data_IF_182833189601
#
_entry.id   IF_182833189601
#
_cell.length_a   1.000
_cell.length_b   1.000
_cell.length_c   1.000
_cell.angle_alpha   90.00
_cell.angle_beta   90.00
_cell.angle_gamma   90.00
#
_symmetry.space_group_name_H-M   'P 1'
#
loop_
_entity.id
_entity.type
_entity.pdbx_description
1 polymer ?
#
# COMPACT_ATOMS: atom_id res chain seq x y z
N UNK A 1 30.34 50.37 4.87
CA UNK A 1 31.31 49.36 5.50
C UNK A 1 30.50 48.11 6.06
N UNK A 2 31.20 47.22 5.31
CA UNK A 2 30.54 45.32 5.57
C UNK A 2 30.91 45.14 6.68
N UNK A 3 30.16 45.17 7.65
CA UNK A 3 30.72 44.42 9.05
C UNK A 3 30.54 42.51 8.57
N UNK A 4 31.69 42.02 8.73
CA UNK A 4 31.87 40.52 8.64
C UNK A 4 31.48 39.96 9.76
N UNK A 5 30.34 39.10 9.77
CA UNK A 5 30.00 37.94 10.69
C UNK A 5 30.58 36.50 10.42
N UNK A 6 31.40 35.98 11.27
CA UNK A 6 32.05 34.74 11.30
C UNK A 6 31.44 34.05 12.10
N UNK A 7 30.85 33.25 11.36
CA UNK A 7 30.40 32.01 12.08
C UNK A 7 31.41 30.92 12.70
N UNK A 8 31.50 30.57 13.74
CA UNK A 8 32.34 29.51 14.94
C UNK A 8 31.62 28.45 15.09
N UNK A 9 31.81 27.34 14.59
CA UNK A 9 31.43 26.08 14.71
C UNK A 9 32.06 25.29 15.35
N UNK A 10 31.63 25.91 16.82
CA UNK A 10 32.33 24.86 17.63
C UNK A 10 32.38 23.34 17.90
N UNK A 11 33.11 21.89 17.68
CA UNK A 11 32.74 20.72 17.92
C UNK A 11 33.32 20.57 19.26
N UNK A 12 31.96 19.65 19.59
CA UNK A 12 32.14 18.97 21.12
C UNK A 12 32.12 17.64 20.66
N UNK A 13 32.90 16.86 20.37
CA UNK A 13 33.15 15.63 20.57
C UNK A 13 33.40 14.67 21.99
N UNK A 14 32.88 14.63 23.12
CA UNK A 14 33.74 14.11 24.40
C UNK A 14 33.83 12.60 24.47
N UNK A 15 34.63 11.88 24.57
CA UNK A 15 34.38 10.83 24.71
C UNK A 15 34.38 9.93 25.97
N UNK A 16 33.41 9.49 25.79
CA UNK A 16 33.31 8.61 27.41
C UNK A 16 33.48 6.73 26.93
N UNK A 17 34.62 6.31 27.57
CA UNK A 17 34.34 4.90 27.47
C UNK A 17 32.87 4.20 28.32
N UNK A 18 32.13 3.73 28.08
CA UNK A 18 31.74 3.38 28.74
C UNK A 18 30.30 1.81 28.19
N UNK A 19 31.11 0.54 28.44
CA UNK A 19 30.43 -0.47 27.63
C UNK A 19 28.85 -1.01 27.94
N UNK A 20 28.26 -1.16 27.39
CA UNK A 20 27.02 -1.83 27.14
C UNK A 20 26.91 -2.21 25.77
N UNK A 21 26.70 -3.63 25.81
CA UNK A 21 26.53 -4.17 24.88
C UNK A 21 25.14 -4.08 23.75
N UNK A 22 25.41 -2.51 23.23
CA UNK A 22 24.47 -2.85 21.98
C UNK A 22 24.36 -3.49 21.13
N UNK A 23 22.84 -4.55 20.98
CA UNK A 23 23.37 -5.20 19.90
C UNK A 23 22.74 -4.51 18.71
N UNK A 24 23.54 -4.71 17.87
CA UNK A 24 23.85 -3.69 16.39
C UNK A 24 22.44 -4.43 15.38
N UNK A 25 21.62 -4.00 15.57
CA UNK A 25 20.61 -4.28 14.69
C UNK A 25 21.32 -3.69 13.17
N UNK A 26 21.99 -4.79 12.46
CA UNK A 26 22.16 -4.16 11.41
C UNK A 26 21.43 -4.24 10.74
N UNK A 27 20.89 -2.56 10.43
CA UNK A 27 20.38 -2.14 9.33
C UNK A 27 20.39 -2.43 8.14
N UNK A 28 19.74 -3.67 7.56
CA UNK A 28 20.29 -4.16 6.15
C UNK A 28 19.90 -2.70 5.45
N UNK A 29 20.67 -2.13 4.68
CA UNK A 29 20.86 -0.76 3.95
C UNK A 29 19.88 -1.25 2.69
N UNK A 30 18.86 -0.57 2.18
CA UNK A 30 17.67 -1.10 1.13
C UNK A 30 18.80 -0.42 -0.28
N UNK A 31 18.33 -1.37 -0.89
CA UNK A 31 19.27 -1.16 -2.39
C UNK A 31 18.89 0.45 -2.57
N UNK A 32 19.73 1.18 -2.49
CA UNK A 32 19.22 2.87 -3.14
C UNK A 32 19.48 2.46 -4.56
N UNK A 33 19.10 1.52 -5.22
CA UNK A 33 19.32 1.08 -7.24
C UNK A 33 18.31 2.81 -7.13
N UNK A 34 19.16 3.18 -8.14
CA UNK A 34 19.42 4.72 -8.58
C UNK A 34 17.86 4.86 -9.59
N UNK A 35 16.61 6.59 -8.62
CA UNK A 35 16.45 6.60 -9.25
C UNK A 35 16.77 7.29 -10.42
N UNK A 36 16.23 7.04 -11.92
CA UNK A 36 16.62 7.04 -13.09
C UNK A 36 16.47 8.59 -13.25
N UNK A 37 17.62 9.31 -13.17
CA UNK A 37 17.13 10.85 -13.49
C UNK A 37 16.64 11.89 -14.17
N UNK A 38 16.07 11.28 -15.08
CA UNK A 38 14.60 12.06 -15.52
C UNK A 38 13.36 11.38 -15.77
N UNK A 39 12.74 11.40 -14.83
CA UNK A 39 11.04 10.96 -14.33
C UNK A 39 10.26 11.73 -15.70
N UNK A 40 9.52 12.02 -16.48
CA UNK A 40 8.68 12.56 -17.26
C UNK A 40 7.67 13.33 -16.03
N UNK A 41 7.74 14.58 -16.02
CA UNK A 41 7.06 15.34 -14.57
C UNK A 41 5.36 15.82 -15.00
N UNK A 42 4.38 15.21 -14.77
CA UNK A 42 2.82 15.28 -15.05
C UNK A 42 2.32 15.96 -13.83
N UNK A 43 2.06 16.99 -14.28
CA UNK A 43 1.13 18.16 -13.26
C UNK A 43 -0.10 17.36 -12.61
N UNK A 44 -1.04 16.22 -13.36
CA UNK A 44 -2.12 15.20 -12.58
C UNK A 44 -2.27 14.57 -13.73
N UNK A 45 -2.02 13.11 -12.89
CA UNK A 45 -2.66 11.79 -13.09
C UNK A 45 -4.10 11.71 -13.43
N UNK A 46 -4.90 11.89 -14.90
CA UNK A 46 -6.60 11.71 -14.72
C UNK A 46 -6.67 10.81 -15.28
N UNK A 47 -7.05 9.22 -14.02
CA UNK A 47 -7.35 8.15 -14.10
C UNK A 47 -8.91 8.18 -15.62
N UNK A 48 -9.37 8.59 -15.39
CA UNK A 48 -10.64 8.81 -16.37
C UNK A 48 -10.46 9.11 -17.49
N UNK A 49 -9.66 9.48 -17.84
CA UNK A 49 -9.05 9.37 -19.35
C UNK A 49 -8.31 8.62 -19.93
N UNK A 50 -7.91 7.49 -18.98
CA UNK A 50 -7.31 6.35 -19.36
C UNK A 50 -8.20 5.22 -19.56
N UNK A 51 -8.53 4.94 -20.64
CA UNK A 51 -9.95 4.12 -21.45
C UNK A 51 -8.75 3.12 -22.23
N UNK A 52 -8.35 2.29 -22.08
CA UNK A 52 -7.58 1.63 -22.85
C UNK A 52 -7.82 -0.15 -22.52
N UNK A 53 -6.84 -1.18 -23.36
CA UNK A 53 -7.15 -2.67 -23.00
C UNK A 53 -6.05 -2.94 -22.11
N UNK A 54 -4.73 -1.73 -22.23
CA UNK A 54 -3.74 -1.97 -20.98
C UNK A 54 -3.74 -0.25 -20.63
N UNK A 55 -3.19 -0.13 -19.60
CA UNK A 55 -3.07 1.01 -18.97
C UNK A 55 -1.66 0.34 -18.50
N UNK A 56 -0.57 1.72 -19.03
CA UNK A 56 0.98 1.58 -18.57
C UNK A 56 1.44 3.19 -17.53
N UNK A 57 1.63 3.16 -16.91
CA UNK A 57 2.57 4.08 -16.30
C UNK A 57 3.75 3.69 -15.94
N UNK A 58 4.81 4.54 -16.90
CA UNK A 58 6.05 4.51 -16.66
C UNK A 58 7.19 5.35 -16.36
N UNK A 59 8.22 5.53 -15.72
CA UNK A 59 9.11 6.67 -15.05
C UNK A 59 8.45 7.76 -15.25
N UNK A 60 7.76 8.42 -14.71
CA UNK A 60 6.39 9.60 -14.58
C UNK A 60 6.86 9.42 -12.92
N UNK A 61 6.49 11.19 -12.58
CA UNK A 61 6.24 11.67 -11.37
C UNK A 61 5.09 12.62 -11.92
N UNK A 62 3.87 12.00 -10.82
CA UNK A 62 2.79 12.39 -10.90
C UNK A 62 2.32 13.84 -9.99
N UNK A 63 2.92 14.91 -10.02
CA UNK A 63 2.28 15.99 -8.89
C UNK A 63 0.66 15.89 -8.20
N UNK A 64 0.14 15.18 -8.64
CA UNK A 64 -1.27 15.10 -8.34
C UNK A 64 -2.12 13.86 -8.75
N UNK A 65 -3.00 12.79 -8.47
CA UNK A 65 -3.52 12.54 -8.33
C UNK A 65 -4.97 12.37 -8.33
N UNK A 66 -5.90 12.04 -9.79
CA UNK A 66 -7.26 12.50 -9.67
C UNK A 66 -7.69 11.52 -8.09
N UNK A 67 -8.72 11.59 -7.49
CA UNK A 67 -9.70 11.26 -6.37
C UNK A 67 -11.42 10.85 -6.83
N UNK A 68 -11.75 9.76 -6.40
CA UNK A 68 -10.43 8.34 -6.38
C UNK A 68 -9.95 7.93 -7.99
N UNK A 69 -8.69 7.93 -7.68
CA UNK A 69 -8.60 7.17 -9.34
C UNK A 69 -8.94 5.84 -9.15
N UNK A 70 -9.38 5.94 -10.88
CA UNK A 70 -10.27 4.32 -10.99
C UNK A 70 -9.39 4.05 -12.00
N UNK A 71 -8.75 2.99 -12.11
CA UNK A 71 -7.98 2.16 -13.26
C UNK A 71 -9.22 0.79 -13.75
N UNK A 72 -9.26 0.89 -14.81
CA UNK A 72 -10.22 -0.17 -15.55
C UNK A 72 -9.47 -0.66 -16.87
N UNK A 73 -9.16 -1.82 -16.64
CA UNK A 73 -8.29 -2.46 -18.18
C UNK A 73 -7.96 -3.90 -18.28
N UNK A 74 -7.82 -4.69 -19.13
CA UNK A 74 -7.29 -6.14 -18.77
C UNK A 74 -6.16 -6.13 -18.39
N UNK A 75 -5.00 -5.10 -18.47
CA UNK A 75 -3.74 -4.99 -17.87
C UNK A 75 -3.66 -3.78 -17.50
N UNK A 76 -3.26 -3.73 -16.40
CA UNK A 76 -2.58 -2.07 -15.57
C UNK A 76 -0.85 -2.55 -15.19
N UNK A 77 -0.17 -1.86 -15.59
CA UNK A 77 1.37 -1.54 -14.80
C UNK A 77 1.77 -0.59 -14.74
N UNK A 78 1.91 -0.21 -13.73
CA UNK A 78 2.69 0.58 -12.76
C UNK A 78 3.96 0.53 -12.86
N UNK A 79 4.52 0.81 -13.31
CA UNK A 79 6.37 0.63 -13.13
C UNK A 79 7.25 2.08 -12.93
N UNK A 80 8.12 2.06 -11.51
CA UNK A 80 9.08 3.30 -11.79
C UNK A 80 8.87 4.56 -11.43
N UNK A 81 7.24 4.85 -11.02
CA UNK A 81 6.44 6.09 -11.09
C UNK A 81 7.23 7.02 -9.55
N UNK A 82 6.66 8.53 -9.57
CA UNK A 82 6.73 8.96 -8.27
C UNK A 82 5.46 9.53 -7.57
N UNK A 83 4.76 9.32 -7.08
CA UNK A 83 3.14 9.65 -6.59
C UNK A 83 3.34 10.59 -5.17
N UNK A 84 4.59 11.72 -5.26
CA UNK A 84 4.43 12.85 -4.28
C UNK A 84 3.38 13.23 -3.50
N UNK A 85 1.97 13.02 -3.77
CA UNK A 85 0.57 13.12 -3.60
C UNK A 85 0.02 13.17 -2.33
N UNK A 86 0.29 14.16 -1.21
CA UNK A 86 -0.61 14.06 0.12
C UNK A 86 -2.02 12.93 -0.12
N UNK A 87 -2.51 12.65 -1.16
CA UNK A 87 -3.60 11.62 -1.46
C UNK A 87 -3.37 11.10 -2.71
N UNK A 88 -3.14 9.31 -2.29
CA UNK A 88 -2.62 8.50 -3.44
C UNK A 88 -4.28 7.13 -3.06
N UNK A 89 -4.82 7.63 -3.97
CA UNK A 89 -6.12 6.26 -4.13
C UNK A 89 -6.20 5.59 -5.45
N UNK A 90 -5.92 4.72 -5.53
CA UNK A 90 -5.93 3.61 -6.51
C UNK A 90 -7.15 2.34 -6.45
N UNK A 91 -8.53 2.68 -7.44
CA UNK A 91 -8.97 1.70 -7.25
C UNK A 91 -8.54 1.03 -8.48
N UNK A 92 -7.78 -0.19 -8.50
CA UNK A 92 -7.54 -1.06 -10.21
C UNK A 92 -8.31 -2.29 -10.11
N UNK A 93 -9.08 -1.89 -11.25
CA UNK A 93 -9.95 -3.22 -11.62
C UNK A 93 -9.41 -3.92 -13.23
N UNK A 94 -8.35 -5.18 -12.65
CA UNK A 94 -7.76 -5.53 -14.18
C UNK A 94 -7.93 -7.65 -14.24
N UNK A 95 -7.40 -7.90 -15.22
CA UNK A 95 -6.89 -9.38 -15.26
C UNK A 95 -5.88 -9.27 -14.84
N UNK A 96 -4.59 -8.46 -14.97
CA UNK A 96 -3.40 -8.74 -15.08
C UNK A 96 -2.67 -7.43 -14.08
N UNK A 97 -2.64 -7.06 -13.04
CA UNK A 97 -1.58 -5.70 -12.27
C UNK A 97 -0.06 -5.92 -12.21
N UNK A 98 0.87 -5.33 -12.32
CA UNK A 98 1.79 -5.09 -12.27
C UNK A 98 2.14 -3.90 -11.32
N UNK A 99 3.26 -3.86 -10.43
CA UNK A 99 3.38 -2.64 -9.91
C UNK A 99 4.74 -2.65 -9.43
N UNK A 100 5.83 -2.41 -9.73
CA UNK A 100 6.72 -2.25 -9.64
C UNK A 100 7.89 -0.83 -9.58
N UNK A 101 8.89 -1.02 -8.36
CA UNK A 101 9.61 -0.03 -8.42
C UNK A 101 9.10 1.44 -7.59
N UNK A 102 7.64 1.52 -7.64
CA UNK A 102 7.28 3.12 -7.22
C UNK A 102 7.10 3.48 -5.91
N UNK A 103 7.58 4.85 -5.79
CA UNK A 103 7.40 5.65 -4.84
C UNK A 103 6.20 6.17 -4.46
N UNK A 104 5.09 5.67 -3.47
CA UNK A 104 3.89 6.27 -2.86
C UNK A 104 4.33 7.07 -1.56
N UNK A 105 4.60 8.49 -1.86
CA UNK A 105 4.92 9.29 -0.42
C UNK A 105 3.18 10.25 -0.71
N UNK A 106 2.63 9.89 1.06
CA UNK A 106 1.61 10.86 1.14
C UNK A 106 0.75 10.80 2.42
N UNK A 107 0.53 11.50 3.18
CA UNK A 107 -0.23 11.07 4.17
C UNK A 107 -1.62 10.41 4.51
N UNK A 108 -1.86 10.02 2.94
CA UNK A 108 -3.59 9.32 3.15
C UNK A 108 -3.11 8.34 1.63
N UNK A 109 -3.11 7.01 2.21
CA UNK A 109 -3.01 6.34 0.96
C UNK A 109 -3.99 5.25 0.82
N UNK A 110 -5.04 5.10 -0.02
CA UNK A 110 -5.97 3.76 -0.07
C UNK A 110 -5.59 2.90 -1.18
N UNK A 111 -5.02 1.94 -1.84
CA UNK A 111 -5.04 1.12 -2.71
C UNK A 111 -5.88 -0.34 -2.67
N UNK A 112 -7.05 -0.28 -3.07
CA UNK A 112 -7.75 -1.20 -3.80
C UNK A 112 -7.53 -2.07 -4.79
N UNK A 113 -7.24 -2.89 -5.09
CA UNK A 113 -6.90 -3.99 -6.04
C UNK A 113 -7.54 -5.29 -6.53
N UNK A 114 -8.01 -5.65 -7.49
CA UNK A 114 -9.29 -6.57 -7.77
C UNK A 114 -8.57 -6.99 -9.49
N UNK A 115 -8.03 -8.42 -9.43
CA UNK A 115 -7.32 -8.55 -10.98
C UNK A 115 -6.94 -10.46 -10.05
N UNK A 116 -7.26 -10.99 -11.57
CA UNK A 116 -6.55 -12.24 -11.57
C UNK A 116 -5.18 -12.26 -11.00
N UNK A 117 -4.48 -11.83 -11.56
CA UNK A 117 -3.15 -11.93 -11.03
C UNK A 117 -2.74 -10.42 -10.51
N UNK A 118 -2.13 -10.56 -9.20
CA UNK A 118 -1.27 -9.32 -8.53
C UNK A 118 0.22 -8.95 -8.53
N UNK A 119 0.91 -9.06 -8.99
CA UNK A 119 2.36 -8.79 -9.28
C UNK A 119 2.76 -7.21 -8.29
N UNK A 120 3.10 -7.16 -6.88
CA UNK A 120 3.80 -6.14 -6.27
C UNK A 120 5.08 -6.40 -6.20
N UNK A 121 6.20 -5.61 -6.57
CA UNK A 121 7.62 -5.89 -6.25
C UNK A 121 8.18 -4.52 -6.12
N UNK A 122 9.42 -4.47 -5.12
CA UNK A 122 9.91 -3.09 -4.87
C UNK A 122 9.09 -1.97 -4.69
N UNK A 123 8.21 -1.69 -4.27
CA UNK A 123 7.23 -0.80 -3.92
C UNK A 123 7.65 0.14 -2.61
N UNK A 124 7.85 1.55 -2.36
CA UNK A 124 8.16 2.34 -0.87
C UNK A 124 6.96 3.00 -1.13
N UNK A 125 6.16 2.24 0.09
CA UNK A 125 4.92 3.50 0.47
C UNK A 125 5.57 4.04 2.07
N UNK A 126 5.33 5.64 1.88
CA UNK A 126 5.66 6.08 2.90
C UNK A 126 4.37 7.03 3.39
N UNK A 127 3.91 7.13 4.20
CA UNK A 127 3.06 7.87 5.26
C UNK A 127 2.33 7.16 6.51
N UNK A 128 1.44 7.89 6.92
CA UNK A 128 0.84 7.63 8.42
C UNK A 128 -0.51 7.29 7.89
N UNK A 129 -1.02 6.86 6.90
CA UNK A 129 -2.60 6.10 6.73
C UNK A 129 -2.47 5.43 5.40
N UNK A 130 -2.66 4.00 5.91
CA UNK A 130 -2.45 3.22 4.82
C UNK A 130 -3.33 2.55 4.41
N UNK A 131 -4.33 1.97 3.67
CA UNK A 131 -4.96 0.87 3.55
C UNK A 131 -4.78 0.13 2.17
N UNK A 132 -4.23 -1.02 2.26
CA UNK A 132 -3.67 -1.63 0.91
C UNK A 132 -4.66 -3.13 1.11
N UNK A 133 -5.84 -3.24 0.26
CA UNK A 133 -7.08 -3.98 0.03
C UNK A 133 -6.32 -5.13 -1.55
N UNK A 134 -6.37 -5.98 -1.34
CA UNK A 134 -5.73 -6.60 -2.78
C UNK A 134 -6.80 -8.63 -2.57
N UNK A 135 -7.37 -8.27 -3.54
CA UNK A 135 -8.67 -9.58 -4.01
C UNK A 135 -7.95 -9.99 -5.09
N UNK A 136 -7.48 -11.43 -5.18
CA UNK A 136 -7.28 -12.18 -6.76
C UNK A 136 -6.81 -13.25 -6.31
N UNK A 137 -7.17 -14.13 -7.20
CA UNK A 137 -6.99 -15.91 -6.54
C UNK A 137 -5.40 -15.60 -7.04
N UNK A 138 -4.05 -15.17 -7.52
CA UNK A 138 -2.97 -15.02 -7.87
C UNK A 138 -1.95 -13.60 -7.26
N UNK A 139 -2.25 -13.88 -5.82
CA UNK A 139 -1.59 -12.24 -5.27
C UNK A 139 0.53 -13.09 -5.04
N UNK A 140 1.20 -11.53 -5.64
CA UNK A 140 2.46 -12.60 -5.39
C UNK A 140 3.09 -10.35 -4.90
N UNK A 141 3.77 -10.50 -3.78
CA UNK A 141 4.52 -9.42 -3.21
C UNK A 141 5.91 -9.80 -2.86
N UNK A 142 6.57 -9.14 -3.46
CA UNK A 142 8.02 -9.10 -2.70
C UNK A 142 8.61 -7.84 -2.59
N UNK A 143 9.57 -8.09 -1.84
CA UNK A 143 10.28 -6.89 -1.57
C UNK A 143 9.51 -4.92 -1.16
N UNK A 144 8.51 -4.83 -0.96
CA UNK A 144 7.89 -3.79 -0.85
C UNK A 144 7.83 -3.46 0.77
N UNK A 145 8.30 -2.48 1.07
CA UNK A 145 8.43 -1.77 2.34
C UNK A 145 7.24 -0.83 2.43
N UNK A 146 6.91 -0.77 3.56
CA UNK A 146 5.26 0.02 4.04
C UNK A 146 6.10 0.85 5.29
N UNK A 147 6.40 1.90 5.14
CA UNK A 147 7.21 2.96 6.51
C UNK A 147 5.68 4.16 6.67
N UNK A 148 4.94 3.61 8.09
CA UNK A 148 4.12 4.69 8.79
C UNK A 148 3.07 4.00 10.06
N UNK A 149 2.49 4.83 11.03
CA UNK A 149 1.67 4.32 11.29
C UNK A 149 0.40 4.22 10.53
N UNK A 150 -0.73 3.46 11.32
CA UNK A 150 -2.24 3.39 10.94
C UNK A 150 -2.11 2.73 9.26
N UNK A 151 -1.30 1.42 9.70
CA UNK A 151 -2.12 1.17 7.96
C UNK A 151 -2.79 -0.67 8.43
N UNK A 152 -3.24 -0.78 7.47
CA UNK A 152 -4.31 -2.24 7.06
C UNK A 152 -3.99 -2.88 5.73
N UNK A 153 -3.31 -4.31 5.49
CA UNK A 153 -3.06 -4.48 4.48
C UNK A 153 -3.96 -6.01 4.48
N UNK A 154 -4.74 -6.05 3.71
CA UNK A 154 -5.96 -7.39 3.28
C UNK A 154 -5.70 -7.66 2.18
N UNK A 155 -5.23 -9.41 2.60
CA UNK A 155 -4.84 -9.97 0.95
C UNK A 155 -6.25 -11.22 0.95
N UNK A 156 -6.84 -11.04 0.19
CA UNK A 156 -8.07 -12.51 -0.04
C UNK A 156 -7.45 -12.93 -1.59
N UNK A 157 -7.08 -14.30 -1.49
CA UNK A 157 -7.11 -15.00 -2.42
C UNK A 157 -6.86 -16.32 -2.51
N UNK A 158 -6.54 -17.15 -3.49
CA UNK A 158 -6.34 -18.51 -3.49
C UNK A 158 -4.30 -18.80 -3.08
N UNK A 159 -3.78 -18.24 -4.05
CA UNK A 159 -2.30 -18.74 -3.89
C UNK A 159 -1.77 -17.09 -3.74
N UNK A 160 -1.27 -17.16 -2.58
CA UNK A 160 -0.63 -16.02 -2.08
C UNK A 160 1.31 -16.14 -1.75
N UNK A 161 1.73 -15.57 -2.53
CA UNK A 161 3.36 -15.48 -2.10
C UNK A 161 3.63 -14.11 -1.71
N UNK A 162 4.26 -14.40 -0.48
CA UNK A 162 5.17 -12.89 0.88
C UNK A 162 6.52 -12.99 0.82
N UNK A 163 7.05 -12.40 0.02
CA UNK A 163 8.66 -12.53 -0.04
C UNK A 163 9.42 -11.09 0.95
N UNK A 164 9.84 -11.01 2.00
CA UNK A 164 10.75 -9.32 2.04
C UNK A 164 9.80 -8.72 2.48
N UNK A 165 8.52 -9.00 2.49
CA UNK A 165 7.67 -7.25 2.94
C UNK A 165 8.26 -7.05 4.24
N UNK A 166 8.30 -5.68 4.39
CA UNK A 166 8.72 -5.16 5.52
C UNK A 166 7.36 -3.97 5.30
N UNK A 167 6.56 -4.33 6.74
CA UNK A 167 5.64 -3.23 7.60
C UNK A 167 6.23 -2.16 8.38
N UNK A 168 6.83 -1.68 8.73
CA UNK A 168 7.10 -0.35 10.06
C UNK A 168 6.20 0.15 10.47
N UNK A 169 6.16 0.63 11.77
CA UNK A 169 5.68 1.23 12.73
C UNK A 169 4.72 1.18 13.19
N UNK A 170 3.66 1.67 14.09
CA UNK A 170 3.30 0.63 15.36
C UNK A 170 1.97 0.66 15.51
N UNK A 171 1.20 1.11 14.56
CA UNK A 171 -0.50 0.64 14.43
C UNK A 171 -0.42 0.23 13.20
N UNK A 172 -0.81 -1.00 12.91
CA UNK A 172 -0.44 -1.93 11.47
C UNK A 172 -1.41 -3.15 11.69
N UNK A 173 -1.90 -3.61 10.94
CA UNK A 173 -3.00 -5.08 11.11
C UNK A 173 -3.13 -5.54 9.49
N UNK A 174 -2.53 -6.89 9.55
CA UNK A 174 -1.92 -7.38 8.47
C UNK A 174 -2.86 -8.81 8.24
N UNK A 175 -3.95 -9.25 7.00
CA UNK A 175 -4.70 -10.19 7.07
C UNK A 175 -4.38 -11.08 5.71
N UNK A 176 -4.48 -12.41 5.85
CA UNK A 176 -4.48 -13.08 4.67
C UNK A 176 -5.85 -13.77 4.72
N UNK A 177 -6.92 -14.16 3.86
CA UNK A 177 -8.04 -14.50 3.82
C UNK A 177 -7.83 -15.36 2.80
N UNK A 178 -8.69 -16.10 2.94
CA UNK A 178 -9.14 -17.24 1.43
C UNK A 178 -10.73 -16.36 0.39
N UNK A 179 -10.17 -16.62 -0.53
CA UNK A 179 -11.13 -16.57 -1.34
C UNK A 179 -12.70 -17.23 -1.36
N UNK A 180 -13.57 -16.47 -1.60
CA UNK A 180 -14.77 -17.25 -1.76
C UNK A 180 -15.61 -16.93 -2.90
N UNK A 181 -16.00 -18.49 -3.96
CA UNK A 181 -16.68 -18.16 -5.02
C UNK A 181 -18.12 -18.56 -5.20
N UNK A 182 -18.37 -17.91 -6.07
CA UNK A 182 -19.61 -18.70 -6.25
C UNK A 182 -19.89 -19.78 -7.60
N UNK A 183 -20.29 -20.91 -7.05
CA UNK A 183 -20.14 -22.13 -7.78
C UNK A 183 -21.66 -21.96 -8.52
N UNK A 184 -22.29 -21.94 -9.93
CA UNK A 184 -23.07 -22.19 -11.04
C UNK A 184 -23.66 -23.46 -11.04
N UNK A 185 -24.96 -24.02 -10.02
CA UNK A 185 -24.82 -25.08 -10.36
C UNK A 185 -25.99 -25.59 -11.89
N UNK A 186 -25.05 -26.40 -12.76
CA UNK A 186 -25.13 -25.91 -14.35
C UNK A 186 -26.32 -26.86 -14.61
N UNK A 187 -26.88 -27.84 -13.33
CA UNK A 187 -27.83 -28.97 -13.56
C UNK A 187 -29.26 -28.81 -13.06
N UNK A 188 -29.58 -27.56 -12.64
CA UNK A 188 -31.09 -27.52 -12.41
C UNK A 188 -31.46 -26.40 -12.88
N UNK A 189 -31.86 -26.17 -14.33
CA UNK A 189 -32.71 -25.60 -14.60
C UNK A 189 -34.26 -26.05 -14.98
N UNK A 190 -35.03 -26.12 -14.16
CA UNK A 190 -36.38 -26.26 -14.54
C UNK A 190 -37.20 -25.08 -14.78
N UNK A 191 -37.85 -24.65 -16.15
CA UNK A 191 -38.41 -23.83 -16.50
C UNK A 191 -37.69 -23.14 -16.50
N UNK A 192 -36.66 -22.26 -16.98
CA UNK A 192 -35.48 -21.75 -16.71
C UNK A 192 -35.79 -20.37 -15.78
N UNK A 193 -35.76 -21.16 -14.73
CA UNK A 193 -35.27 -20.63 -13.37
C UNK A 193 -34.40 -21.47 -12.50
N UNK A 194 -33.18 -21.11 -12.25
CA UNK A 194 -32.65 -21.83 -11.42
C UNK A 194 -33.16 -22.16 -9.89
N UNK A 195 -33.17 -23.37 -9.58
CA UNK A 195 -33.84 -24.14 -8.34
C UNK A 195 -33.13 -23.71 -7.39
N UNK A 196 -31.71 -23.59 -7.23
CA UNK A 196 -31.06 -23.54 -6.16
C UNK A 196 -30.50 -22.10 -6.16
N UNK A 197 -29.99 -21.89 -4.74
CA UNK A 197 -29.35 -20.30 -4.23
C UNK A 197 -27.79 -20.86 -4.62
N UNK A 198 -27.00 -19.81 -5.35
CA UNK A 198 -25.74 -19.72 -5.47
C UNK A 198 -25.05 -20.23 -4.04
N UNK A 199 -24.23 -21.36 -4.31
CA UNK A 199 -23.55 -21.97 -3.33
C UNK A 199 -22.58 -21.26 -3.60
N UNK A 200 -21.76 -20.45 -2.24
CA UNK A 200 -20.70 -19.90 -2.10
C UNK A 200 -19.64 -21.42 -1.28
N UNK A 201 -18.45 -21.48 -2.02
CA UNK A 201 -17.31 -22.03 -1.98
C UNK A 201 -16.33 -21.64 -1.64
N UNK A 202 -15.70 -21.43 -0.20
CA UNK A 202 -14.18 -21.23 0.25
C UNK A 202 -13.30 -22.02 -0.33
N UNK A 203 -12.21 -21.76 -1.25
CA UNK A 203 -11.46 -21.89 -1.87
C UNK A 203 -9.72 -21.77 -0.97
N UNK A 204 -9.18 -23.17 -0.87
CA UNK A 204 -8.47 -23.21 -0.25
C UNK A 204 -7.34 -22.60 -0.62
N UNK A 205 -6.70 -21.90 0.59
CA UNK A 205 -5.84 -20.54 1.05
C UNK A 205 -3.88 -21.10 0.91
N UNK A 206 -3.76 -21.23 -0.12
CA UNK A 206 -2.44 -21.57 -0.28
C UNK A 206 -1.10 -20.29 -0.39
N UNK A 207 -0.80 -20.47 0.58
CA UNK A 207 0.43 -18.68 1.71
C UNK A 207 1.64 -19.52 1.56
N UNK A 208 2.43 -18.88 1.17
CA UNK A 208 3.87 -19.01 0.85
C UNK A 208 4.44 -17.49 1.65
N UNK A 209 5.37 -17.39 2.97
CA UNK A 209 5.80 -16.12 3.65
C UNK A 209 7.41 -16.64 3.92
N UNK A 210 8.03 -15.42 3.54
CA UNK A 210 9.47 -15.88 3.08
C UNK A 210 10.15 -14.40 3.76
N UNK A 211 11.19 -14.25 4.87
CA UNK A 211 11.73 -13.08 5.22
C UNK A 211 11.13 -11.83 5.51
N UNK A 212 9.33 -12.23 6.02
CA UNK A 212 9.00 -10.81 6.28
C UNK A 212 8.98 -10.47 7.61
N UNK A 213 9.33 -8.68 7.83
CA UNK A 213 9.16 -8.24 8.91
C UNK A 213 8.38 -7.65 8.87
N UNK A 214 7.33 -7.59 10.12
CA UNK A 214 6.61 -6.84 10.62
C UNK A 214 6.34 -5.91 11.94
N UNK A 215 6.31 -5.10 12.26
CA UNK A 215 6.45 -3.63 12.96
C UNK A 215 7.85 -3.24 13.51
N UNK A 216 7.74 -2.35 13.77
CA UNK A 216 9.25 -1.42 14.48
C UNK A 216 9.23 -0.31 13.97
N UNK A 217 10.02 0.57 14.32
CA UNK A 217 10.40 1.87 14.04
C UNK A 217 10.13 2.58 13.08
N UNK A 218 9.36 3.32 12.47
CA UNK A 218 8.95 4.07 11.65
C UNK A 218 9.85 5.28 11.44
N UNK A 219 10.78 5.27 9.86
CA UNK A 219 11.52 6.31 9.47
C UNK A 219 10.60 7.55 9.17
N UNK A 220 9.78 7.85 8.83
CA UNK A 220 9.01 8.55 8.27
C UNK A 220 8.44 9.37 9.27
N UNK A 221 8.13 11.04 8.54
CA UNK A 221 8.24 12.22 9.52
C UNK A 221 7.21 13.24 9.15
N UNK A 222 6.36 12.43 7.76
CA UNK A 222 5.67 12.74 7.28
C UNK A 222 3.81 13.04 8.14
N UNK A 223 3.55 14.24 8.16
CA UNK A 223 2.59 14.32 9.40
C UNK A 223 1.22 13.61 9.01
N UNK A 224 0.90 13.28 10.19
CA UNK A 224 -0.12 12.78 10.28
C UNK A 224 -1.34 14.00 10.29
N UNK A 225 -1.89 13.79 9.80
CA UNK A 225 -2.99 14.92 10.22
C UNK A 225 -3.71 14.57 11.25
N UNK A 226 -4.83 15.47 11.71
CA UNK A 226 -5.12 14.72 12.78
C UNK A 226 -5.92 13.25 12.72
N UNK A 227 -5.70 12.30 13.31
CA UNK A 227 -6.31 11.26 13.04
C UNK A 227 -7.53 11.08 12.56
N UNK A 228 -8.47 11.76 13.67
CA UNK A 228 -9.93 11.93 13.19
C UNK A 228 -10.34 12.20 11.39
N UNK A 229 -9.67 13.43 11.29
CA UNK A 229 -9.76 14.29 9.78
C UNK A 229 -9.47 13.27 9.19
N UNK A 230 -8.40 12.43 9.17
CA UNK A 230 -8.25 11.36 8.00
C UNK A 230 -9.04 9.96 8.64
N UNK A 231 -9.02 9.49 9.23
CA UNK A 231 -10.08 8.80 9.36
C UNK A 231 -11.69 8.66 8.50
N UNK A 232 -12.08 10.47 9.21
CA UNK A 232 -13.75 11.03 8.68
C UNK A 232 -13.12 10.81 6.61
N UNK A 233 -11.87 11.53 6.32
CA UNK A 233 -11.76 11.68 4.93
C UNK A 233 -11.63 9.62 4.62
N UNK A 234 -11.38 9.11 5.08
CA UNK A 234 -11.53 7.23 4.28
C UNK A 234 -12.94 6.87 5.13
N UNK A 235 -13.65 6.82 5.96
CA UNK A 235 -14.67 6.94 6.01
C UNK A 235 -16.20 7.46 4.83
N UNK A 236 -15.48 8.84 4.49
CA UNK A 236 -16.41 9.60 3.68
C UNK A 236 -16.46 8.64 2.38
N UNK A 237 -14.96 8.20 1.71
CA UNK A 237 -14.86 7.20 0.53
C UNK A 237 -15.05 6.15 0.62
N UNK A 238 -15.10 5.34 1.33
CA UNK A 238 -16.12 4.08 1.51
C UNK A 238 -17.39 4.41 1.56
N UNK A 239 -17.87 4.69 0.92
CA UNK A 239 -19.52 4.48 0.99
C UNK A 239 -20.04 3.44 1.93
N UNK A 240 -19.53 2.08 2.70
CA UNK A 240 -20.31 1.35 3.73
C UNK A 240 -19.32 1.66 4.76
N UNK A 241 -19.43 2.78 5.93
CA UNK A 241 -18.82 2.69 7.31
C UNK A 241 -18.83 1.13 7.79
N UNK A 242 -19.45 0.55 7.64
CA UNK A 242 -20.25 -0.75 8.23
C UNK A 242 -18.77 -1.88 7.42
N UNK A 243 -17.73 -1.56 6.51
CA UNK A 243 -16.94 -2.66 6.23
C UNK A 243 -16.34 -2.95 6.83
N UNK A 244 -15.37 -4.13 6.95
CA UNK A 244 -14.30 -4.77 8.23
C UNK A 244 -13.08 -3.90 8.06
N UNK A 245 -12.50 -3.29 7.04
CA UNK A 245 -11.53 -2.81 7.01
C UNK A 245 -11.38 -1.64 7.32
N UNK A 246 -12.91 -0.55 7.33
CA UNK A 246 -12.94 0.55 8.08
C UNK A 246 -13.26 0.57 9.06
N UNK A 247 -13.49 -0.71 9.94
CA UNK A 247 -13.54 -1.25 11.28
C UNK A 247 -12.39 -1.14 11.59
N UNK A 248 -11.13 -1.64 10.80
CA UNK A 248 -9.82 -2.26 11.39
C UNK A 248 -9.49 -0.83 11.51
N UNK A 249 -9.76 -0.11 10.46
CA UNK A 249 -9.11 0.98 11.04
C UNK A 249 -8.94 2.07 11.66
N UNK A 250 -10.49 2.06 11.73
CA UNK A 250 -11.28 2.81 13.22
C UNK A 250 -10.23 2.37 14.42
N UNK A 251 -10.40 1.29 14.64
CA UNK A 251 -9.88 0.39 16.07
C UNK A 251 -7.92 0.44 16.41
N UNK A 252 -7.28 0.74 15.12
CA UNK A 252 -6.06 1.60 15.20
C UNK A 252 -6.21 2.47 16.04
N UNK A 253 -6.57 3.67 14.94
CA UNK A 253 -6.80 5.02 15.75
C UNK A 253 -7.19 5.34 16.86
N UNK A 254 -8.33 4.44 17.61
CA UNK A 254 -8.91 4.27 18.62
C UNK A 254 -7.97 4.24 19.78
N UNK A 255 -7.05 2.92 19.23
CA UNK A 255 -5.94 2.83 20.47
C UNK A 255 -4.88 3.57 20.75
N UNK A 256 -4.49 4.20 19.60
CA UNK A 256 -3.64 5.55 19.55
C UNK A 256 -3.91 6.71 20.88
N UNK A 257 -5.11 6.64 20.51
CA UNK A 257 -5.96 7.87 21.27
C UNK A 257 -5.92 7.69 22.55
N UNK A 258 -6.23 6.26 23.04
CA UNK A 258 -6.12 5.84 24.27
C UNK A 258 -5.21 5.59 25.26
N UNK A 259 -4.21 5.81 24.72
CA UNK A 259 -2.46 6.09 25.32
C UNK A 259 -2.20 6.88 25.26
#
# INVERSE_FOLDING_TARGET
MFGKVVFVLAALITTSLGGVTESVTQSVPLPIERIPETHRVVDMLNCSRLTEKKIELIDTEFKAVEYPCILRASEVVLKNNLFPSSKSNFEIYALNVTIEDNLFFGADQDHHINAHNVDLENNLYVGQHQIHEIYGPNIKRTRNLYDGNYQVHFLTGRNIIQTEISIKGKYWIHKTLPMTQIVEDRNTTLFGKPLQSNKFVTLPLNLFQTNNVFGGDQSDVVPSGSGVRHLLSALKNRSNFKAIIVQEIVKLYDRALSN
#
